data_IF_657847685059
#
_entry.id   IF_657847685059
#
_cell.length_a   1.000
_cell.length_b   1.000
_cell.length_c   1.000
_cell.angle_alpha   90.00
_cell.angle_beta   90.00
_cell.angle_gamma   90.00
#
_symmetry.space_group_name_H-M   'P 1'
#
loop_
_entity.id
_entity.type
_entity.pdbx_description
1 polymer ?
#
# COMPACT_ATOMS: atom_id res chain seq x y z
N UNK A 1 47.90 45.50 21.93
CA UNK A 1 47.69 45.00 20.19
C UNK A 1 47.87 43.62 20.37
N UNK A 2 46.84 42.69 20.68
CA UNK A 2 46.54 41.11 20.18
C UNK A 2 45.10 41.20 19.52
N UNK A 3 45.14 40.97 18.57
CA UNK A 3 43.74 40.36 18.34
C UNK A 3 42.81 38.81 18.49
N UNK A 4 42.17 38.63 19.14
CA UNK A 4 41.33 37.33 19.28
C UNK A 4 40.63 36.61 18.27
N UNK A 5 40.32 35.88 17.59
CA UNK A 5 40.11 34.46 17.02
C UNK A 5 39.95 33.18 17.33
N UNK A 6 38.47 33.43 18.25
CA UNK A 6 38.05 31.38 18.63
C UNK A 6 37.70 31.44 17.17
N UNK A 7 37.38 30.28 16.77
CA UNK A 7 36.75 29.62 15.97
C UNK A 7 35.00 29.56 16.59
N UNK A 8 34.17 30.12 16.08
CA UNK A 8 32.92 29.91 16.44
C UNK A 8 32.60 28.82 15.41
N UNK A 9 32.45 27.16 15.80
CA UNK A 9 32.22 26.42 14.68
C UNK A 9 30.32 26.62 14.81
N UNK A 10 29.78 27.01 14.10
CA UNK A 10 28.27 26.85 14.03
C UNK A 10 28.15 25.88 13.52
N UNK A 11 27.96 24.61 14.49
CA UNK A 11 27.03 23.69 13.32
C UNK A 11 25.26 24.09 12.93
N UNK A 12 25.30 24.42 11.85
CA UNK A 12 24.52 23.98 11.34
C UNK A 12 23.65 22.36 11.47
N UNK A 13 23.31 22.56 12.40
CA UNK A 13 22.27 21.92 12.30
C UNK A 13 21.06 21.53 11.02
N UNK A 14 21.40 21.06 10.58
CA UNK A 14 20.49 20.50 9.03
C UNK A 14 19.03 20.87 9.67
N UNK A 15 18.42 22.23 9.26
CA UNK A 15 16.89 22.01 9.62
C UNK A 15 16.42 21.83 8.08
N UNK A 16 15.69 20.42 8.61
CA UNK A 16 14.36 20.10 7.57
C UNK A 16 13.71 20.91 7.59
N UNK A 17 13.34 21.89 6.61
CA UNK A 17 12.14 22.34 6.24
C UNK A 17 10.99 21.85 7.22
N UNK A 18 10.27 21.62 7.75
CA UNK A 18 8.83 20.98 8.47
C UNK A 18 8.08 21.18 7.21
N UNK A 19 7.49 21.78 6.30
CA UNK A 19 6.87 21.94 5.43
C UNK A 19 7.30 20.78 4.44
N UNK A 20 8.61 20.60 4.46
CA UNK A 20 8.97 19.36 3.44
C UNK A 20 8.97 18.27 4.41
N UNK A 21 8.84 18.23 5.58
CA UNK A 21 8.57 16.13 5.96
C UNK A 21 6.81 16.82 6.14
N UNK A 22 6.69 17.44 6.50
CA UNK A 22 4.57 17.02 6.27
C UNK A 22 4.40 17.10 4.90
N UNK A 23 4.99 17.47 3.91
CA UNK A 23 4.83 16.96 2.10
C UNK A 23 5.09 15.20 1.80
N UNK A 24 6.39 15.08 2.84
CA UNK A 24 6.87 13.71 2.72
C UNK A 24 5.71 12.85 3.19
N UNK A 25 5.56 13.11 4.95
CA UNK A 25 4.60 11.97 5.43
C UNK A 25 3.05 12.19 4.51
N UNK A 26 2.60 13.41 3.71
CA UNK A 26 1.61 13.04 3.44
C UNK A 26 1.73 12.09 2.23
N UNK A 27 2.58 12.08 1.10
CA UNK A 27 2.56 11.35 0.16
C UNK A 27 2.70 9.62 0.72
N UNK A 28 3.67 9.35 1.88
CA UNK A 28 3.67 8.17 2.47
C UNK A 28 2.50 7.82 2.91
N UNK A 29 1.85 8.31 3.51
CA UNK A 29 0.45 7.85 3.96
C UNK A 29 -0.06 7.39 2.42
N UNK A 30 -0.03 8.61 1.54
CA UNK A 30 -1.33 8.34 0.16
C UNK A 30 -0.61 6.52 0.23
N UNK A 31 0.99 6.55 -0.47
CA UNK A 31 1.33 4.96 -0.12
C UNK A 31 1.07 4.07 0.73
N UNK A 32 0.80 4.32 1.69
CA UNK A 32 0.09 3.45 2.76
C UNK A 32 -1.13 3.18 2.63
N UNK A 33 -2.13 4.11 2.35
CA UNK A 33 -3.05 3.51 1.99
C UNK A 33 -3.68 2.67 0.78
N UNK A 34 -2.18 2.61 -0.22
CA UNK A 34 -2.90 1.66 -1.34
C UNK A 34 -2.60 0.02 -1.19
N UNK A 35 -1.89 0.00 0.25
CA UNK A 35 -2.29 -1.38 0.59
C UNK A 35 -3.37 -2.12 0.94
N UNK A 36 -4.49 -1.08 1.60
CA UNK A 36 -5.89 -0.93 1.57
C UNK A 36 -6.61 -1.38 -0.20
N UNK A 37 -6.15 -0.04 -0.69
CA UNK A 37 -6.36 -0.25 -2.09
C UNK A 37 -5.99 -2.16 -2.75
N UNK A 38 -4.84 -2.46 -2.65
CA UNK A 38 -4.50 -3.71 -2.38
C UNK A 38 -5.14 -4.84 -2.35
N UNK A 39 -5.72 -4.61 -0.84
CA UNK A 39 -6.86 -5.54 -0.28
C UNK A 39 -8.29 -5.45 -1.15
N UNK A 40 -8.74 -4.74 -1.41
CA UNK A 40 -9.74 -4.10 -2.35
C UNK A 40 -10.07 -4.69 -3.83
N UNK A 41 -8.55 -4.46 -4.44
CA UNK A 41 -8.33 -5.14 -5.60
C UNK A 41 -8.89 -6.77 -5.44
N UNK A 42 -7.78 -7.43 -4.46
CA UNK A 42 -8.01 -8.99 -4.31
C UNK A 42 -9.03 -9.13 -3.81
N UNK A 43 -9.61 -8.74 -2.65
CA UNK A 43 -11.15 -9.38 -2.38
C UNK A 43 -12.14 -9.38 -3.70
N UNK A 44 -12.40 -7.81 -4.32
CA UNK A 44 -13.64 -7.78 -5.00
C UNK A 44 -13.49 -9.02 -6.71
N UNK A 45 -11.78 -8.51 -7.08
CA UNK A 45 -11.75 -9.83 -8.22
C UNK A 45 -11.94 -11.41 -8.21
N UNK A 46 -11.26 -11.64 -6.83
CA UNK A 46 -11.33 -12.77 -6.74
C UNK A 46 -13.20 -13.19 -6.52
N UNK A 47 -13.88 -12.23 -5.74
CA UNK A 47 -15.39 -12.58 -5.48
C UNK A 47 -15.93 -12.88 -6.79
N UNK A 48 -15.29 -11.61 -7.61
CA UNK A 48 -15.74 -11.69 -8.89
C UNK A 48 -15.71 -12.97 -10.08
N UNK A 49 -14.31 -12.93 -10.28
CA UNK A 49 -13.90 -14.36 -10.61
C UNK A 49 -14.04 -15.61 -10.29
N UNK A 50 -14.76 -15.71 -8.74
CA UNK A 50 -15.40 -17.11 -8.26
C UNK A 50 -16.81 -17.35 -8.87
N UNK A 51 -17.79 -15.87 -9.27
CA UNK A 51 -19.27 -16.19 -9.73
C UNK A 51 -18.90 -16.44 -11.32
N UNK A 52 -17.64 -15.33 -11.92
CA UNK A 52 -17.68 -15.62 -13.57
C UNK A 52 -17.29 -17.21 -13.74
N UNK A 53 -16.46 -17.90 -13.35
CA UNK A 53 -15.97 -19.12 -13.27
C UNK A 53 -16.73 -20.41 -12.63
N UNK A 54 -18.36 -20.58 -12.59
CA UNK A 54 -18.66 -21.24 -11.86
C UNK A 54 -18.67 -21.58 -10.22
N UNK A 55 -18.70 -21.11 -9.48
CA UNK A 55 -17.95 -21.21 -8.11
C UNK A 55 -16.81 -21.62 -8.04
N UNK A 56 -16.17 -21.60 -8.70
CA UNK A 56 -14.73 -22.07 -8.28
C UNK A 56 -13.81 -21.89 -6.73
N UNK A 57 -14.26 -22.64 -5.71
CA UNK A 57 -13.58 -22.19 -4.61
C UNK A 57 -12.31 -22.31 -4.18
N UNK A 58 -11.36 -22.47 -5.46
CA UNK A 58 -9.75 -21.92 -5.58
C UNK A 58 -9.71 -20.28 -5.53
N UNK A 59 -10.48 -19.46 -6.13
CA UNK A 59 -10.53 -18.25 -5.82
C UNK A 59 -10.84 -17.96 -4.48
N UNK A 60 -11.40 -18.12 -3.80
CA UNK A 60 -12.26 -17.62 -2.52
C UNK A 60 -10.76 -18.23 -1.54
N UNK A 61 -10.21 -19.24 -1.32
CA UNK A 61 -9.14 -20.06 -1.43
C UNK A 61 -7.92 -18.57 -1.19
N UNK A 62 -7.81 -18.64 -2.34
CA UNK A 62 -6.38 -17.66 -3.21
C UNK A 62 -6.93 -16.30 -2.32
N UNK A 63 -7.91 -15.64 -2.07
CA UNK A 63 -8.23 -14.14 -1.29
C UNK A 63 -7.94 -14.60 0.16
N UNK A 64 -7.92 -15.68 0.48
CA UNK A 64 -8.27 -15.78 1.89
C UNK A 64 -6.40 -16.33 2.03
N UNK A 65 -5.79 -16.83 1.46
CA UNK A 65 -4.36 -17.16 1.29
C UNK A 65 -3.54 -15.19 1.64
N UNK A 66 -4.05 -15.03 0.46
CA UNK A 66 -3.35 -13.64 0.37
C UNK A 66 -3.67 -12.86 1.29
N UNK A 67 -4.43 -12.94 1.61
CA UNK A 67 -4.88 -11.82 3.54
C UNK A 67 -4.11 -12.53 4.44
N UNK A 68 -3.67 -13.39 4.52
CA UNK A 68 -2.89 -14.55 5.51
C UNK A 68 -1.39 -14.14 5.94
N UNK A 69 -1.41 -13.68 3.87
CA UNK A 69 0.43 -13.36 3.47
C UNK A 69 0.33 -11.92 3.99
N UNK A 70 -0.60 -11.39 4.03
CA UNK A 70 -0.78 -9.47 3.61
C UNK A 70 -1.10 -9.04 4.92
N UNK A 71 -1.85 -9.43 6.03
CA UNK A 71 -2.82 -8.87 7.34
C UNK A 71 -1.10 -7.73 7.94
N UNK A 72 -0.39 -8.69 8.05
CA UNK A 72 0.66 -8.01 8.55
C UNK A 72 0.90 -6.74 8.24
N UNK A 73 1.35 -6.65 7.37
CA UNK A 73 1.67 -5.10 6.22
C UNK A 73 0.49 -4.30 6.10
N UNK A 74 -0.78 -4.65 6.21
CA UNK A 74 -1.98 -3.67 6.49
C UNK A 74 -1.87 -3.37 7.67
N UNK A 75 -1.78 -3.93 8.92
CA UNK A 75 -1.43 -3.79 10.18
C UNK A 75 0.00 -2.45 10.59
N UNK A 76 1.06 -2.95 9.73
CA UNK A 76 1.41 -2.25 9.59
C UNK A 76 1.69 -0.67 9.08
N UNK A 77 0.78 -0.90 8.04
CA UNK A 77 0.35 0.60 7.54
C UNK A 77 -0.62 1.58 8.47
N UNK A 78 -1.69 0.97 8.85
CA UNK A 78 -2.45 1.41 9.17
C UNK A 78 -2.22 2.61 11.02
N UNK A 79 -0.69 1.44 11.65
CA UNK A 79 -0.03 2.16 12.56
C UNK A 79 0.84 3.49 12.25
N UNK A 80 1.54 3.32 10.91
CA UNK A 80 2.49 4.49 10.87
C UNK A 80 1.35 5.58 10.03
N UNK A 81 0.21 5.27 9.40
CA UNK A 81 -0.25 6.12 8.76
C UNK A 81 -1.15 7.31 10.18
N UNK A 82 -1.24 6.51 10.95
CA UNK A 82 -1.85 7.35 12.32
C UNK A 82 -0.69 7.79 12.99
N UNK A 83 0.68 7.11 13.17
CA UNK A 83 1.69 7.92 13.64
C UNK A 83 2.29 9.30 13.17
N UNK A 84 2.16 9.19 11.67
CA UNK A 84 2.34 10.33 10.55
C UNK A 84 1.24 11.43 10.64
N UNK A 85 -0.13 11.20 11.36
CA UNK A 85 -1.56 11.97 11.88
C UNK A 85 -2.33 12.09 10.54
N UNK A 86 -2.33 10.58 9.90
CA UNK A 86 -3.21 10.13 8.82
C UNK A 86 -4.49 9.97 9.02
N UNK A 87 -5.25 8.82 8.34
CA UNK A 87 -5.87 8.08 8.68
C UNK A 87 -7.47 9.07 8.58
N UNK A 88 -7.66 10.13 8.18
CA UNK A 88 -8.85 10.88 8.35
C UNK A 88 -9.79 10.25 7.61
N UNK A 89 -11.08 10.36 8.57
CA UNK A 89 -12.31 9.17 8.10
C UNK A 89 -12.72 9.48 6.26
N UNK A 90 -12.25 8.58 5.79
CA UNK A 90 -13.08 8.31 4.02
C UNK A 90 -11.52 8.23 3.43
N UNK A 91 -10.51 8.07 4.41
CA UNK A 91 -9.11 8.04 3.15
C UNK A 91 -8.93 6.48 2.76
N UNK A 92 -9.43 5.65 3.21
CA UNK A 92 -9.17 4.34 3.33
C UNK A 92 -10.09 3.33 2.31
N UNK A 93 -11.16 4.00 2.65
CA UNK A 93 -12.43 3.58 1.58
C UNK A 93 -12.15 4.41 0.00
N UNK A 94 -11.27 5.61 -0.05
CA UNK A 94 -11.19 5.96 -1.02
C UNK A 94 -10.31 5.35 -1.89
N UNK A 95 -9.27 4.83 -0.80
CA UNK A 95 -8.52 4.21 -1.69
C UNK A 95 -8.55 2.73 -1.64
N UNK A 96 -9.49 1.95 -1.23
CA UNK A 96 -10.12 0.94 -1.31
C UNK A 96 -11.67 1.03 -2.99
N UNK A 97 -11.85 1.93 -2.64
CA UNK A 97 -12.85 2.32 -3.87
C UNK A 97 -12.05 2.85 -4.91
N UNK A 98 -10.87 3.20 -5.28
CA UNK A 98 -10.63 3.47 -5.92
C UNK A 98 -9.65 1.84 -6.53
N UNK A 99 -8.85 1.20 -5.82
CA UNK A 99 -8.44 -0.31 -6.02
C UNK A 99 -9.33 -1.00 -6.64
N UNK A 100 -10.68 -1.15 -6.27
CA UNK A 100 -12.12 -1.97 -6.73
C UNK A 100 -12.42 -1.52 -8.44
N UNK A 101 -12.71 -0.26 -8.80
CA UNK A 101 -12.96 0.26 -9.39
C UNK A 101 -11.75 0.23 -10.32
N UNK A 102 -10.79 -0.04 -10.41
CA UNK A 102 -8.98 -0.22 -11.40
C UNK A 102 -9.36 -1.41 -11.85
N UNK A 103 -9.70 -2.08 -10.57
CA UNK A 103 -9.76 -3.45 -11.42
C UNK A 103 -10.88 -4.26 -12.14
N UNK A 104 -11.93 -3.22 -11.76
CA UNK A 104 -13.29 -3.72 -12.62
C UNK A 104 -13.22 -3.27 -13.86
N UNK A 105 -12.48 -2.05 -13.99
CA UNK A 105 -12.51 -1.57 -14.92
C UNK A 105 -11.57 -2.26 -16.10
N UNK A 106 -10.34 -2.72 -15.82
CA UNK A 106 -9.87 -3.86 -16.34
C UNK A 106 -10.07 -4.91 -16.76
N UNK A 107 -10.80 -5.13 -15.86
CA UNK A 107 -11.98 -7.01 -16.32
C UNK A 107 -12.97 -6.60 -17.48
N UNK A 108 -13.32 -5.55 -17.47
CA UNK A 108 -14.98 -5.13 -18.63
C UNK A 108 -14.49 -4.48 -19.58
N UNK A 109 -13.14 -4.40 -19.58
CA UNK A 109 -12.12 -4.07 -20.64
C UNK A 109 -11.40 -5.15 -21.88
N UNK A 110 -11.39 -6.52 -20.68
CA UNK A 110 -10.76 -8.22 -21.53
C UNK A 110 -11.96 -8.90 -22.56
N UNK A 111 -11.33 -8.97 -23.20
CA UNK A 111 -12.38 -9.61 -24.19
C UNK A 111 -12.55 -11.14 -23.76
N UNK A 112 -11.41 -11.98 -22.97
CA UNK A 112 -11.59 -13.34 -22.13
C UNK A 112 -11.96 -12.64 -21.17
N UNK A 113 -12.58 -13.47 -20.24
CA UNK A 113 -12.79 -12.83 -18.82
C UNK A 113 -12.30 -14.40 -18.42
N UNK A 114 -12.62 -15.07 -18.73
CA UNK A 114 -12.16 -16.69 -18.02
C UNK A 114 -10.51 -16.44 -17.89
N UNK A 115 -9.73 -16.28 -19.36
CA UNK A 115 -8.90 -15.90 -19.73
C UNK A 115 -8.27 -14.72 -18.62
N UNK A 116 -8.75 -13.58 -18.06
CA UNK A 116 -8.61 -12.93 -17.19
C UNK A 116 -8.42 -13.42 -16.00
N UNK A 117 -9.52 -14.24 -15.36
CA UNK A 117 -10.04 -14.75 -14.12
C UNK A 117 -8.85 -15.78 -14.07
N UNK A 118 -8.44 -16.61 -14.56
CA UNK A 118 -7.27 -17.48 -14.28
C UNK A 118 -6.24 -16.75 -14.31
N UNK A 119 -5.94 -15.58 -15.21
CA UNK A 119 -4.44 -15.05 -15.27
C UNK A 119 -4.54 -14.44 -13.50
N UNK A 120 -5.34 -13.63 -13.05
CA UNK A 120 -5.72 -12.90 -11.74
C UNK A 120 -5.30 -13.92 -10.71
N UNK A 121 -5.92 -15.29 -10.92
CA UNK A 121 -5.95 -16.32 -9.56
C UNK A 121 -4.10 -16.57 -9.60
N UNK A 122 -4.00 -16.76 -10.94
CA UNK A 122 -2.20 -17.20 -10.81
C UNK A 122 -1.35 -16.09 -10.50
N UNK A 123 -1.65 -15.11 -10.41
CA UNK A 123 -0.66 -13.66 -9.62
C UNK A 123 -1.46 -13.53 -8.36
N UNK A 124 -2.54 -13.60 -7.76
CA UNK A 124 -3.12 -14.36 -6.42
C UNK A 124 -1.97 -15.42 -5.49
N UNK A 125 -2.57 -16.44 -5.91
CA UNK A 125 -2.10 -17.31 -5.64
C UNK A 125 -0.38 -17.69 -5.77
N UNK A 126 0.47 -17.35 -6.64
CA UNK A 126 1.80 -17.21 -6.50
C UNK A 126 2.50 -15.91 -5.80
N UNK A 127 1.67 -15.00 -5.46
CA UNK A 127 1.45 -14.05 -4.53
C UNK A 127 2.34 -12.72 -5.14
N UNK A 128 2.24 -12.65 -6.73
CA UNK A 128 2.72 -11.42 -7.13
C UNK A 128 2.07 -10.68 -6.94
N UNK A 129 0.38 -10.11 -6.70
CA UNK A 129 0.14 -9.33 -5.93
C UNK A 129 0.13 -8.96 -4.61
N UNK A 130 1.31 -9.80 -3.85
CA UNK A 130 1.67 -9.36 -2.47
C UNK A 130 1.94 -8.14 -2.11
N UNK A 131 2.09 -7.21 -1.38
CA UNK A 131 2.13 -5.88 -1.03
C UNK A 131 3.43 -5.78 -0.97
N UNK A 132 4.36 -6.71 -0.45
CA UNK A 132 5.90 -6.33 -0.24
C UNK A 132 6.27 -6.89 -1.57
N UNK A 133 6.16 -7.25 -2.83
CA UNK A 133 5.91 -7.24 -4.13
C UNK A 133 5.60 -6.06 -5.06
N UNK A 134 3.95 -5.79 -4.17
CA UNK A 134 3.69 -4.70 -5.30
C UNK A 134 3.94 -3.34 -4.99
N UNK A 135 4.72 -2.84 -3.39
CA UNK A 135 4.86 -2.01 -2.82
C UNK A 135 5.54 -2.02 -1.86
N UNK A 136 7.19 -2.32 -2.40
CA UNK A 136 8.60 -2.32 -1.48
C UNK A 136 9.12 -1.30 -0.59
N UNK A 137 9.10 -0.59 -1.43
CA UNK A 137 9.57 1.03 -1.33
C UNK A 137 8.73 1.61 0.17
N UNK A 138 7.53 1.43 -0.09
CA UNK A 138 6.69 1.89 0.71
C UNK A 138 6.43 0.73 2.23
N UNK A 139 6.70 -0.31 1.89
CA UNK A 139 6.39 -1.31 3.14
C UNK A 139 8.15 -0.80 3.72
N UNK A 140 9.62 -0.96 2.87
CA UNK A 140 10.43 -0.50 3.82
C UNK A 140 10.48 0.76 4.49
N UNK A 141 9.65 2.16 4.14
CA UNK A 141 9.57 3.45 4.76
C UNK A 141 8.74 2.74 5.63
N UNK A 142 7.72 2.40 6.00
CA UNK A 142 6.82 2.01 6.98
C UNK A 142 7.60 1.16 8.20
N UNK A 143 8.65 0.44 7.56
CA UNK A 143 9.15 -0.93 8.91
C UNK A 143 9.94 0.43 9.46
N UNK A 144 10.78 1.05 8.77
CA UNK A 144 11.84 1.94 9.04
C UNK A 144 11.49 3.09 10.32
N UNK A 145 9.67 3.28 10.02
CA UNK A 145 9.29 4.19 11.19
C UNK A 145 9.10 3.43 12.33
N UNK A 146 8.23 2.13 12.21
CA UNK A 146 7.97 1.32 13.05
C UNK A 146 9.10 0.94 14.25
N UNK A 147 10.24 0.72 13.45
CA UNK A 147 11.52 0.65 14.20
C UNK A 147 12.38 1.72 15.15
N UNK A 148 11.03 2.91 15.03
CA UNK A 148 11.73 4.15 16.16
C UNK A 148 10.67 4.10 17.28
#
# INVERSE_FOLDING_TARGET
MRPLIFPVVIWLAALIPASAQDAADAELIGELMAFHGSQAIVSVMTTHCYETTGLDPAYKAASDNWYLRNIGFLDLADRVIARLGGGAEGQQQAAETYGGSQIMSAYNQAADKDGFCRAFFEQVDGGTLDIDKQLPEALEKAQAIAAK
#
